data_IF_275987611305
#
_entry.id   IF_275987611305
#
_cell.length_a   1.000
_cell.length_b   1.000
_cell.length_c   1.000
_cell.angle_alpha   90.00
_cell.angle_beta   90.00
_cell.angle_gamma   90.00
#
_symmetry.space_group_name_H-M   'P 1'
#
loop_
_entity.id
_entity.type
_entity.pdbx_description
1 polymer ?
#
# COMPACT_ATOMS: atom_id res chain seq x y z
N UNK A 1 14.97 -36.38 20.94
CA UNK A 1 15.99 -36.64 20.31
C UNK A 1 15.86 -35.45 19.11
N UNK A 2 16.86 -34.11 19.68
CA UNK A 2 16.76 -32.96 19.34
C UNK A 2 17.95 -32.75 18.53
N UNK A 3 18.36 -32.77 17.00
CA UNK A 3 18.66 -32.63 16.02
C UNK A 3 19.42 -31.26 15.97
N UNK A 4 20.75 -30.90 16.50
CA UNK A 4 21.32 -29.54 16.76
C UNK A 4 21.99 -29.67 15.58
N UNK A 5 22.07 -28.72 14.49
CA UNK A 5 22.45 -28.31 13.19
C UNK A 5 23.62 -27.34 13.78
N UNK A 6 24.59 -27.85 13.62
CA UNK A 6 26.45 -26.84 13.67
C UNK A 6 26.54 -26.30 12.36
N UNK A 7 26.60 -24.83 12.16
CA UNK A 7 27.14 -24.45 11.29
C UNK A 7 28.51 -24.37 11.39
N UNK A 8 29.31 -24.52 9.92
CA UNK A 8 30.67 -24.12 10.48
C UNK A 8 31.26 -22.65 10.29
N UNK A 9 32.48 -22.32 11.18
CA UNK A 9 32.57 -20.69 11.57
C UNK A 9 33.79 -21.48 10.54
N UNK A 10 34.04 -20.57 9.02
CA UNK A 10 35.21 -20.33 8.42
C UNK A 10 35.63 -19.44 8.83
N UNK A 11 36.55 -19.04 9.75
CA UNK A 11 37.70 -18.18 10.04
C UNK A 11 38.63 -18.02 8.70
N UNK A 12 38.53 -17.00 7.78
CA UNK A 12 39.30 -16.19 7.04
C UNK A 12 39.49 -15.15 7.38
N UNK A 13 40.25 -14.75 7.84
CA UNK A 13 40.71 -12.79 7.76
C UNK A 13 40.98 -11.98 6.56
N UNK A 14 40.43 -11.91 5.78
CA UNK A 14 40.69 -10.73 4.75
C UNK A 14 40.02 -9.55 5.12
N UNK A 15 41.59 -8.62 5.07
CA UNK A 15 41.28 -7.08 6.12
C UNK A 15 40.86 -6.61 4.72
N UNK A 16 39.76 -6.92 4.37
CA UNK A 16 38.93 -5.59 3.36
C UNK A 16 38.48 -4.65 4.15
N UNK A 17 39.12 -3.49 4.06
CA UNK A 17 38.73 -2.13 5.22
C UNK A 17 37.36 -2.18 4.63
N UNK A 18 36.25 -1.57 5.55
CA UNK A 18 34.84 -1.60 5.64
C UNK A 18 35.33 -0.15 5.01
N UNK A 19 34.13 0.64 3.79
CA UNK A 19 34.04 1.55 3.67
C UNK A 19 33.59 2.63 4.52
N UNK A 20 34.24 3.75 4.72
CA UNK A 20 33.81 4.88 6.24
C UNK A 20 32.65 5.22 5.79
N UNK A 21 31.45 5.37 6.71
CA UNK A 21 30.30 5.79 6.21
C UNK A 21 30.38 7.12 5.59
N UNK A 22 31.08 7.96 5.36
CA UNK A 22 31.57 8.95 4.76
C UNK A 22 31.55 8.74 3.24
N UNK A 23 31.45 7.45 2.65
CA UNK A 23 32.02 7.01 1.66
C UNK A 23 30.84 6.17 0.54
N UNK A 24 29.72 5.91 1.70
CA UNK A 24 28.45 5.85 1.17
C UNK A 24 27.70 6.39 -0.20
N UNK A 25 27.24 6.03 -1.15
CA UNK A 25 26.64 7.05 -1.66
C UNK A 25 25.14 6.76 -1.18
N UNK A 26 24.41 7.70 -1.25
CA UNK A 26 23.03 7.88 -0.38
C UNK A 26 21.99 8.36 -1.41
N UNK A 27 20.58 8.40 -1.66
CA UNK A 27 19.86 9.06 -2.37
C UNK A 27 18.74 9.95 -1.71
N UNK A 28 18.97 10.26 -0.44
CA UNK A 28 17.85 10.71 0.44
C UNK A 28 19.08 11.63 1.82
N UNK A 29 19.10 10.74 2.77
CA UNK A 29 19.46 10.83 4.05
C UNK A 29 20.86 10.67 4.21
N UNK A 30 21.92 11.13 4.38
CA UNK A 30 23.71 10.58 5.58
C UNK A 30 23.64 9.18 6.19
N UNK A 31 24.25 8.36 5.46
CA UNK A 31 24.32 7.17 6.05
C UNK A 31 25.52 7.36 7.52
N UNK A 32 25.94 8.42 7.90
CA UNK A 32 26.71 8.92 8.93
C UNK A 32 25.94 7.96 10.35
N UNK A 33 26.75 7.18 11.21
CA UNK A 33 26.15 6.81 12.31
C UNK A 33 27.35 7.12 13.57
N UNK A 34 27.17 7.69 14.79
CA UNK A 34 27.43 7.26 16.04
C UNK A 34 28.01 5.65 15.92
N UNK A 35 29.45 5.22 16.85
CA UNK A 35 29.69 3.91 17.09
C UNK A 35 30.32 4.55 18.34
N UNK A 36 30.07 3.07 19.35
CA UNK A 36 30.66 2.64 20.49
C UNK A 36 30.45 4.01 21.51
N UNK A 37 31.79 4.55 22.10
CA UNK A 37 31.41 5.23 23.30
C UNK A 37 30.72 6.47 22.71
N UNK A 38 30.37 6.96 21.90
CA UNK A 38 29.92 8.31 21.52
C UNK A 38 28.55 8.30 21.38
N UNK A 39 27.90 7.15 21.11
CA UNK A 39 26.70 6.51 20.89
C UNK A 39 26.19 5.66 22.60
N UNK A 40 27.18 5.39 23.25
CA UNK A 40 26.63 4.96 24.48
C UNK A 40 26.29 6.04 25.30
N UNK A 41 27.60 6.96 24.83
CA UNK A 41 26.90 8.47 25.85
C UNK A 41 25.29 9.13 25.40
N UNK A 42 25.12 9.24 24.42
CA UNK A 42 23.91 9.29 23.62
C UNK A 42 22.52 8.61 24.50
N UNK A 43 22.62 7.41 24.82
CA UNK A 43 22.33 6.69 24.92
C UNK A 43 21.92 6.92 26.50
N UNK A 44 22.86 7.44 27.23
CA UNK A 44 23.35 7.47 28.63
C UNK A 44 22.34 8.51 28.98
N UNK A 45 22.46 9.45 28.32
CA UNK A 45 22.19 11.03 28.17
C UNK A 45 20.29 11.10 28.20
N UNK A 46 19.80 9.88 27.26
CA UNK A 46 18.71 9.77 27.27
C UNK A 46 17.99 9.02 27.72
N UNK A 47 18.49 8.20 28.80
CA UNK A 47 18.06 7.48 29.36
C UNK A 47 17.75 7.46 31.04
N UNK A 48 18.70 9.11 31.05
CA UNK A 48 19.20 9.26 32.76
C UNK A 48 18.65 10.74 32.91
N UNK A 49 17.77 10.98 31.51
CA UNK A 49 16.97 12.23 31.74
C UNK A 49 15.72 12.31 31.77
N UNK A 50 15.13 12.76 33.28
CA UNK A 50 14.02 12.88 33.80
C UNK A 50 12.69 13.37 32.96
N UNK A 51 12.86 14.22 32.62
CA UNK A 51 12.46 14.47 31.78
C UNK A 51 11.61 13.69 30.54
N UNK A 52 13.09 13.23 29.33
CA UNK A 52 12.40 11.85 28.77
C UNK A 52 11.85 10.86 29.55
N UNK A 53 12.19 10.63 30.22
CA UNK A 53 11.62 9.25 31.35
C UNK A 53 10.20 9.35 31.37
N UNK A 54 9.92 10.64 32.08
CA UNK A 54 8.57 10.77 31.97
C UNK A 54 7.81 10.99 30.67
N UNK A 55 7.77 11.70 29.67
CA UNK A 55 7.53 11.19 28.16
C UNK A 55 7.33 10.18 28.06
N UNK A 56 8.41 9.19 27.92
CA UNK A 56 8.42 7.89 27.48
C UNK A 56 7.77 6.71 28.73
N UNK A 57 6.90 7.36 30.02
CA UNK A 57 5.69 6.64 30.65
C UNK A 57 5.13 7.19 30.23
N UNK A 58 4.09 8.67 29.77
CA UNK A 58 3.32 8.99 29.41
C UNK A 58 2.54 8.61 27.97
N UNK A 59 3.42 8.54 27.06
CA UNK A 59 3.26 8.51 25.72
C UNK A 59 2.59 7.60 25.39
N UNK A 60 1.05 7.79 25.19
CA UNK A 60 -0.11 6.65 24.26
C UNK A 60 0.49 6.35 22.91
N UNK A 61 1.34 5.61 22.30
CA UNK A 61 2.08 5.36 21.30
C UNK A 61 3.22 4.99 21.14
N UNK A 62 3.44 4.59 19.87
CA UNK A 62 5.00 4.07 19.54
C UNK A 62 5.76 5.62 19.59
N UNK A 63 7.04 5.54 20.89
CA UNK A 63 7.80 6.76 21.35
C UNK A 63 8.85 6.54 21.46
N UNK A 64 10.38 7.27 20.52
CA UNK A 64 11.27 7.04 20.19
C UNK A 64 12.16 8.39 20.33
N UNK A 65 13.30 8.34 21.37
CA UNK A 65 13.80 9.54 20.94
C UNK A 65 15.23 9.12 19.88
N UNK A 66 15.59 10.07 19.15
CA UNK A 66 16.70 9.59 17.96
C UNK A 66 18.09 10.56 18.43
N UNK A 67 19.24 9.90 17.86
CA UNK A 67 20.16 10.85 17.96
C UNK A 67 20.33 12.09 16.62
N UNK A 68 21.22 12.92 16.54
CA UNK A 68 21.30 13.52 14.96
C UNK A 68 21.91 12.74 14.45
N UNK A 69 22.30 11.95 14.53
CA UNK A 69 22.62 10.39 13.24
C UNK A 69 21.53 9.62 13.01
N UNK A 70 20.09 9.96 13.56
CA UNK A 70 18.84 9.31 13.05
C UNK A 70 18.39 7.45 13.87
N UNK A 71 19.56 7.43 14.86
CA UNK A 71 19.27 6.42 15.23
C UNK A 71 18.83 6.49 16.91
N UNK A 72 18.35 5.61 17.25
CA UNK A 72 16.94 5.18 18.45
C UNK A 72 18.26 5.07 19.44
N UNK A 73 17.82 5.78 20.60
CA UNK A 73 19.03 5.50 21.78
C UNK A 73 18.11 5.94 22.63
N UNK A 74 16.47 5.65 22.47
CA UNK A 74 15.90 5.13 23.84
C UNK A 74 14.21 5.23 23.04
N UNK A 75 13.56 3.89 23.46
CA UNK A 75 12.28 3.75 22.81
C UNK A 75 11.20 3.35 24.34
N UNK A 76 9.91 3.84 24.15
CA UNK A 76 8.61 3.13 25.25
C UNK A 76 8.72 2.25 25.39
N UNK A 77 7.98 0.88 25.92
CA UNK A 77 7.46 -0.41 26.71
C UNK A 77 6.24 0.02 24.91
N UNK A 78 5.28 0.52 24.99
CA UNK A 78 4.95 0.37 23.61
C UNK A 78 5.22 0.03 22.43
N UNK A 79 6.45 0.69 22.69
CA UNK A 79 7.12 0.03 21.00
C UNK A 79 7.63 -1.15 20.85
N UNK A 80 8.51 -1.24 22.48
CA UNK A 80 8.89 -2.33 22.54
C UNK A 80 7.77 -4.34 22.38
N UNK A 81 6.47 -3.74 22.73
CA UNK A 81 5.51 -4.44 22.56
C UNK A 81 5.20 -4.91 21.13
N UNK A 82 5.02 -3.58 20.40
CA UNK A 82 4.69 -3.89 18.63
C UNK A 82 5.87 -4.56 17.80
N UNK A 83 7.22 -4.63 18.53
CA UNK A 83 8.23 -5.36 17.85
C UNK A 83 8.27 -6.61 18.36
N UNK A 84 7.39 -6.66 19.29
CA UNK A 84 7.87 -8.15 19.89
C UNK A 84 9.23 -8.83 20.55
N UNK A 85 10.31 -7.65 20.61
CA UNK A 85 11.24 -7.61 20.83
C UNK A 85 11.16 -7.78 22.69
N UNK A 86 12.22 -8.57 23.50
CA UNK A 86 12.00 -8.64 25.16
C UNK A 86 12.73 -7.59 25.80
N UNK A 87 13.72 -7.19 24.82
CA UNK A 87 14.62 -6.00 25.09
C UNK A 87 14.89 -4.77 24.06
N UNK A 88 14.63 -3.96 24.93
CA UNK A 88 14.88 -2.14 24.06
C UNK A 88 16.65 -2.02 23.59
N UNK A 89 17.50 -2.99 24.00
CA UNK A 89 18.47 -3.03 23.53
C UNK A 89 19.17 -3.65 22.21
N UNK A 90 18.12 -4.25 21.50
CA UNK A 90 18.49 -4.74 20.15
C UNK A 90 18.07 -3.55 19.51
N UNK A 91 17.15 -2.38 19.74
CA UNK A 91 16.86 -1.06 18.99
C UNK A 91 17.45 -0.38 19.14
N UNK A 92 18.28 -0.36 19.97
CA UNK A 92 19.34 0.97 20.38
C UNK A 92 20.49 0.80 19.21
N UNK A 93 20.77 1.98 18.71
CA UNK A 93 21.93 2.28 17.58
C UNK A 93 20.81 1.94 16.46
N UNK A 94 20.28 1.22 16.16
CA UNK A 94 19.22 1.27 15.16
C UNK A 94 19.08 2.13 14.48
N UNK A 95 18.20 2.70 13.05
CA UNK A 95 17.29 3.54 12.67
C UNK A 95 15.73 2.89 12.58
N UNK A 96 15.14 3.89 13.20
CA UNK A 96 13.41 3.42 13.05
C UNK A 96 12.92 2.34 12.11
N UNK A 97 13.57 2.59 10.38
CA UNK A 97 12.90 1.48 9.96
C UNK A 97 13.78 0.55 9.80
N UNK A 98 14.87 0.19 10.34
CA UNK A 98 15.30 -0.88 10.72
C UNK A 98 14.79 -1.90 11.61
N UNK A 99 14.43 -1.17 12.86
CA UNK A 99 13.88 -1.60 13.65
C UNK A 99 12.14 -2.20 13.33
N UNK A 100 12.01 -1.58 12.64
CA UNK A 100 10.40 -1.84 12.14
C UNK A 100 10.33 -2.77 10.89
N UNK A 101 11.61 -3.70 10.71
CA UNK A 101 11.85 -4.16 9.60
C UNK A 101 11.11 -3.45 8.71
N UNK A 102 11.61 -2.50 7.46
CA UNK A 102 10.62 -1.96 6.75
C UNK A 102 11.83 -2.66 5.38
N UNK A 103 10.94 -2.77 4.50
CA UNK A 103 11.44 -3.34 3.24
C UNK A 103 12.78 -3.07 2.28
N UNK A 104 12.49 -1.29 2.49
CA UNK A 104 13.59 -0.24 2.18
C UNK A 104 14.78 -0.24 2.94
N UNK A 105 14.99 -0.27 4.38
CA UNK A 105 15.76 -0.39 4.79
C UNK A 105 17.60 -0.92 4.89
N UNK A 106 17.45 -2.30 4.22
CA UNK A 106 18.34 -2.76 3.34
C UNK A 106 18.62 -3.00 2.17
N UNK A 107 17.50 -1.81 1.18
CA UNK A 107 17.99 -1.68 -0.17
C UNK A 107 19.85 -0.80 -0.13
N UNK A 108 19.75 -0.21 0.94
CA UNK A 108 21.51 0.59 0.41
C UNK A 108 22.39 0.74 1.35
N UNK A 109 23.41 0.22 1.76
CA UNK A 109 24.33 -0.16 2.78
C UNK A 109 24.36 0.90 3.96
N UNK A 110 23.40 1.63 4.02
CA UNK A 110 23.69 3.18 5.06
C UNK A 110 22.23 2.91 5.70
N UNK A 111 21.38 2.07 5.63
CA UNK A 111 20.39 1.65 5.85
C UNK A 111 19.44 2.73 5.79
N UNK A 112 18.22 2.93 6.73
CA UNK A 112 16.94 3.53 6.72
C UNK A 112 17.31 4.68 6.61
N UNK A 113 16.46 5.19 5.90
CA UNK A 113 16.46 6.52 5.38
C UNK A 113 17.57 7.33 4.23
N UNK A 114 18.46 5.95 3.39
CA UNK A 114 19.36 6.40 2.16
C UNK A 114 19.10 5.73 1.43
N UNK A 115 17.64 4.89 1.36
CA UNK A 115 17.38 4.47 0.12
C UNK A 115 16.39 5.88 -0.90
N UNK A 116 16.16 5.78 -2.32
CA UNK A 116 15.38 6.28 -2.88
C UNK A 116 13.76 6.43 -2.60
N UNK A 117 13.71 5.37 -2.03
CA UNK A 117 12.07 5.34 -1.52
C UNK A 117 11.90 5.77 -0.22
N UNK A 118 12.94 6.48 0.83
CA UNK A 118 13.24 7.69 1.94
C UNK A 118 12.67 8.76 1.38
N UNK A 119 13.22 9.44 0.17
CA UNK A 119 12.79 10.38 -0.33
C UNK A 119 11.19 10.80 -0.32
N UNK A 120 10.68 10.01 -0.37
CA UNK A 120 8.87 9.66 -0.10
C UNK A 120 8.59 9.11 1.13
N UNK A 121 9.18 8.43 2.03
CA UNK A 121 8.73 8.51 3.23
C UNK A 121 8.39 9.36 4.06
N UNK A 122 7.12 9.44 4.95
CA UNK A 122 6.62 10.56 5.66
C UNK A 122 7.40 10.96 7.06
N UNK A 123 8.26 9.52 7.53
CA UNK A 123 8.42 8.99 8.80
C UNK A 123 10.00 9.76 8.40
N UNK A 124 11.34 9.42 7.77
CA UNK A 124 12.09 9.97 7.14
C UNK A 124 12.28 11.42 6.54
N UNK A 125 11.35 11.82 5.99
CA UNK A 125 10.89 13.48 5.64
C UNK A 125 10.50 14.56 6.64
N UNK A 126 9.96 13.46 7.87
CA UNK A 126 9.70 14.33 8.82
C UNK A 126 10.92 14.35 9.73
N UNK A 127 11.72 13.60 9.90
CA UNK A 127 13.27 13.57 10.64
C UNK A 127 13.75 14.77 10.27
N UNK A 128 14.24 14.33 8.60
CA UNK A 128 15.27 15.51 8.42
C UNK A 128 14.53 16.39 8.25
N UNK A 129 13.31 16.97 7.78
CA UNK A 129 13.19 18.25 7.92
C UNK A 129 13.22 19.32 9.22
N UNK A 130 12.52 18.53 10.29
CA UNK A 130 12.94 18.76 11.84
C UNK A 130 14.10 18.89 12.44
N UNK A 131 15.08 18.52 11.88
CA UNK A 131 16.29 18.21 12.07
C UNK A 131 16.89 19.93 11.31
N UNK A 132 16.54 20.01 10.39
CA UNK A 132 17.19 21.69 9.40
C UNK A 132 16.16 22.40 9.81
N UNK A 133 15.36 22.53 10.30
CA UNK A 133 14.18 24.01 10.44
C UNK A 133 13.87 24.46 11.78
N UNK A 134 14.33 23.28 12.99
CA UNK A 134 14.45 23.39 14.03
C UNK A 134 12.91 23.51 14.64
N UNK A 135 11.90 22.84 13.79
CA UNK A 135 10.26 23.02 14.44
C UNK A 135 9.68 21.63 13.90
N UNK A 136 8.28 21.26 14.48
CA UNK A 136 7.91 19.86 14.62
C UNK A 136 7.19 20.06 13.38
N UNK A 137 7.69 18.85 13.32
CA UNK A 137 6.88 18.13 11.37
C UNK A 137 6.05 16.87 11.86
N UNK A 138 5.37 16.73 11.35
CA UNK A 138 4.00 15.83 11.26
C UNK A 138 4.13 15.33 9.61
N UNK A 139 3.67 14.24 9.62
CA UNK A 139 3.31 13.38 8.19
C UNK A 139 2.59 12.08 8.52
N UNK A 140 1.86 11.68 7.32
CA UNK A 140 1.63 10.24 7.31
C UNK A 140 2.65 9.76 6.70
N UNK A 141 2.85 8.40 7.23
CA UNK A 141 4.15 7.75 6.98
C UNK A 141 3.24 6.49 6.41
N UNK A 142 3.17 5.59 5.08
CA UNK A 142 3.14 3.79 4.99
C UNK A 142 4.63 3.29 4.85
N UNK A 143 4.71 2.43 5.72
CA UNK A 143 5.64 1.47 5.55
C UNK A 143 5.69 -0.09 5.33
N UNK A 144 6.09 -0.59 4.06
CA UNK A 144 5.99 -1.84 4.03
C UNK A 144 6.94 -2.39 4.94
N UNK A 145 6.08 -3.67 5.40
CA UNK A 145 7.37 -4.72 6.10
C UNK A 145 7.40 -5.67 5.69
N UNK A 146 8.04 -6.94 6.09
CA UNK A 146 8.64 -8.34 5.92
C UNK A 146 8.48 -9.17 6.91
N UNK A 147 7.32 -10.01 7.79
CA UNK A 147 6.89 -10.60 8.06
C UNK A 147 6.39 -11.60 7.94
N UNK A 148 7.21 -13.28 8.82
CA UNK A 148 6.08 -14.16 8.21
C UNK A 148 6.64 -14.96 6.51
N UNK A 149 7.30 -14.16 5.98
CA UNK A 149 6.77 -14.31 4.33
C UNK A 149 6.13 -13.40 3.75
N UNK A 150 5.14 -12.30 4.52
CA UNK A 150 4.39 -11.60 3.86
C UNK A 150 4.48 -10.25 3.84
N UNK A 151 4.04 -9.81 3.21
CA UNK A 151 4.16 -7.95 2.62
C UNK A 151 3.04 -7.66 3.91
N UNK A 152 3.48 -6.64 4.45
CA UNK A 152 2.30 -5.94 5.39
C UNK A 152 2.41 -4.81 5.01
N UNK A 153 1.76 -3.88 5.09
CA UNK A 153 1.54 -2.34 4.81
C UNK A 153 1.06 -1.41 5.95
N UNK A 154 2.04 -1.19 6.89
CA UNK A 154 1.60 -0.22 7.77
C UNK A 154 1.27 1.58 7.91
N UNK A 155 0.36 1.91 8.40
CA UNK A 155 0.30 3.08 8.13
C UNK A 155 0.63 4.23 9.53
N UNK A 156 0.79 4.98 10.01
CA UNK A 156 1.73 5.97 11.04
C UNK A 156 1.30 7.38 10.39
N UNK A 157 0.71 7.89 12.01
CA UNK A 157 0.78 9.20 11.97
C UNK A 157 2.32 9.51 12.75
N UNK A 158 3.37 10.25 11.78
CA UNK A 158 4.32 10.45 12.80
C UNK A 158 4.97 12.27 12.87
N UNK A 159 4.56 11.88 14.16
CA UNK A 159 5.21 13.68 14.54
C UNK A 159 6.73 13.59 14.82
N UNK A 160 7.50 14.54 14.65
CA UNK A 160 9.07 14.48 14.60
C UNK A 160 9.44 15.61 15.54
N UNK A 161 9.84 16.28 16.97
CA UNK A 161 10.01 17.26 17.31
C UNK A 161 11.46 17.46 17.96
N UNK A 162 12.04 18.25 17.43
CA UNK A 162 13.30 18.71 17.83
C UNK A 162 13.65 19.09 19.40
N UNK A 163 14.48 18.57 19.89
CA UNK A 163 14.83 18.74 21.43
C UNK A 163 16.39 19.18 21.45
N UNK A 164 16.84 19.83 22.58
CA UNK A 164 18.17 20.41 22.32
C UNK A 164 18.39 20.23 24.02
N UNK A 165 19.55 19.57 24.15
CA UNK A 165 19.32 19.00 25.64
C UNK A 165 21.24 19.12 25.66
N UNK A 166 22.16 20.26 26.39
CA UNK A 166 23.34 20.24 26.87
C UNK A 166 24.01 20.99 25.13
N UNK A 167 23.21 21.55 24.48
CA UNK A 167 23.47 22.00 23.05
C UNK A 167 23.65 20.89 21.89
N UNK A 168 23.37 19.68 22.58
CA UNK A 168 23.16 18.59 21.27
C UNK A 168 21.51 18.35 20.82
N UNK A 169 21.29 18.23 19.73
CA UNK A 169 20.14 17.77 18.71
C UNK A 169 19.93 16.48 18.85
N UNK A 170 18.90 16.08 19.53
CA UNK A 170 17.98 15.32 19.82
C UNK A 170 16.41 14.90 18.70
N UNK A 171 15.67 14.35 18.23
CA UNK A 171 14.32 13.89 17.28
C UNK A 171 13.38 13.25 19.15
N UNK A 172 12.75 14.11 19.57
CA UNK A 172 11.52 12.99 19.64
C UNK A 172 10.48 12.41 18.80
N UNK A 173 10.81 11.31 18.17
CA UNK A 173 9.75 10.72 17.48
C UNK A 173 8.68 9.83 17.87
N UNK A 174 7.37 10.56 18.11
CA UNK A 174 6.07 10.03 18.29
C UNK A 174 5.38 9.34 16.67
N UNK A 175 5.09 7.89 16.75
CA UNK A 175 4.57 7.00 15.75
C UNK A 175 2.64 6.47 16.59
N UNK A 176 1.64 6.89 15.92
CA UNK A 176 0.20 6.47 16.15
C UNK A 176 0.05 5.84 15.20
N UNK A 177 -0.16 3.89 15.21
CA UNK A 177 -0.48 3.51 14.31
C UNK A 177 -1.98 3.75 14.05
N UNK A 178 -2.40 4.06 12.76
CA UNK A 178 -3.45 4.23 12.09
C UNK A 178 -3.68 3.28 10.93
N UNK A 179 -3.30 2.23 11.13
CA UNK A 179 -3.43 1.42 9.80
C UNK A 179 -4.95 0.69 9.79
N UNK A 180 -5.68 0.25 11.04
CA UNK A 180 -6.82 0.00 11.41
C UNK A 180 -8.20 0.97 10.60
N UNK A 181 -7.38 2.26 11.12
CA UNK A 181 -8.62 3.21 10.85
C UNK A 181 -8.48 3.81 9.54
N UNK A 182 -7.28 3.31 9.09
CA UNK A 182 -6.90 4.03 7.75
C UNK A 182 -7.81 2.73 6.71
N UNK A 183 -7.66 1.67 7.06
CA UNK A 183 -8.37 0.22 6.05
C UNK A 183 -9.87 0.80 6.01
N UNK A 184 -10.36 1.11 7.49
CA UNK A 184 -11.52 1.75 7.44
C UNK A 184 -12.30 2.71 6.35
N UNK A 185 -11.32 3.76 6.57
CA UNK A 185 -11.70 4.65 5.80
C UNK A 185 -11.64 4.68 4.00
N UNK A 186 -10.20 3.50 3.70
CA UNK A 186 -10.39 3.23 2.61
C UNK A 186 -11.87 2.34 1.94
N UNK A 187 -11.91 1.52 2.89
CA UNK A 187 -13.43 0.20 2.63
C UNK A 187 -14.66 1.09 2.46
N UNK A 188 -14.57 2.42 3.29
CA UNK A 188 -15.75 3.38 3.24
C UNK A 188 -15.82 4.09 1.84
N UNK A 189 -14.72 4.76 1.41
CA UNK A 189 -14.48 5.66 0.51
C UNK A 189 -14.33 5.01 -0.88
N UNK A 190 -14.33 3.71 -0.91
CA UNK A 190 -14.66 2.91 -2.11
C UNK A 190 -15.76 2.38 -2.40
N UNK A 191 -16.58 1.90 -1.60
CA UNK A 191 -17.62 1.54 -1.41
C UNK A 191 -19.15 3.13 -1.83
N UNK A 192 -18.82 4.07 -1.11
CA UNK A 192 -19.47 5.33 -1.32
C UNK A 192 -19.23 5.39 -3.14
N UNK A 193 -18.03 5.32 -3.47
CA UNK A 193 -17.54 5.48 -4.76
C UNK A 193 -18.73 4.87 -5.58
N UNK A 194 -18.41 3.65 -5.71
CA UNK A 194 -19.02 2.33 -6.39
C UNK A 194 -20.28 2.02 -6.56
N UNK A 195 -21.03 2.57 -5.33
CA UNK A 195 -22.44 2.99 -4.99
C UNK A 195 -22.87 4.36 -6.35
N UNK A 196 -22.13 5.55 -5.72
CA UNK A 196 -22.69 6.49 -6.50
C UNK A 196 -22.54 5.91 -8.00
N UNK A 197 -21.45 5.15 -8.57
CA UNK A 197 -21.10 5.10 -10.04
C UNK A 197 -22.34 4.32 -10.43
N UNK A 198 -23.06 3.17 -9.40
CA UNK A 198 -23.97 2.45 -10.07
C UNK A 198 -25.34 3.04 -10.43
N UNK A 199 -25.43 3.79 -8.97
CA UNK A 199 -26.57 4.45 -8.65
C UNK A 199 -26.38 5.72 -10.02
N UNK A 200 -25.29 6.65 -10.16
CA UNK A 200 -25.84 7.34 -11.65
C UNK A 200 -26.15 6.12 -12.89
N UNK A 201 -25.77 5.03 -12.55
CA UNK A 201 -26.21 4.16 -14.19
C UNK A 201 -27.56 3.91 -13.84
N UNK A 202 -28.13 3.64 -12.42
CA UNK A 202 -29.25 3.15 -12.44
C UNK A 202 -30.18 4.32 -12.53
N UNK A 203 -30.17 5.64 -12.58
CA UNK A 203 -30.71 6.82 -12.75
C UNK A 203 -31.06 7.39 -14.52
N UNK A 204 -29.66 6.90 -15.07
CA UNK A 204 -29.90 7.45 -16.49
C UNK A 204 -30.64 6.33 -16.96
N UNK A 205 -30.19 5.04 -16.40
CA UNK A 205 -31.38 4.18 -16.91
C UNK A 205 -32.69 4.10 -16.96
N UNK A 206 -32.68 4.25 -15.65
CA UNK A 206 -34.60 4.94 -15.35
C UNK A 206 -35.00 6.06 -15.79
N UNK A 207 -34.34 6.95 -15.86
CA UNK A 207 -34.87 8.51 -17.02
C UNK A 207 -35.07 7.88 -18.62
N UNK A 208 -33.73 6.81 -19.11
CA UNK A 208 -34.28 6.49 -20.46
C UNK A 208 -35.92 6.11 -20.93
N UNK A 209 -35.83 4.93 -19.42
CA UNK A 209 -37.07 4.27 -19.33
C UNK A 209 -38.68 5.08 -19.12
N UNK A 210 -38.32 5.95 -18.37
CA UNK A 210 -39.78 7.11 -18.30
C UNK A 210 -40.04 7.72 -19.62
N UNK A 211 -38.86 8.03 -20.82
CA UNK A 211 -39.23 8.96 -21.45
C UNK A 211 -40.04 7.82 -22.86
N UNK A 212 -40.24 6.44 -22.54
CA UNK A 212 -40.43 5.56 -23.28
C UNK A 212 -41.97 5.07 -23.11
N UNK A 213 -42.89 5.15 -23.85
CA UNK A 213 -44.19 4.49 -23.88
C UNK A 213 -44.49 3.58 -23.72
N UNK A 214 -43.64 2.16 -24.18
CA UNK A 214 -43.41 1.30 -23.45
C UNK A 214 -41.64 0.61 -23.19
N UNK A 215 -41.56 0.37 -22.51
CA UNK A 215 -40.52 -0.14 -22.45
C UNK A 215 -39.77 -1.70 -22.41
N UNK A 216 -39.36 -2.11 -23.30
CA UNK A 216 -38.96 -3.33 -23.61
C UNK A 216 -38.14 -4.48 -22.45
N UNK A 217 -38.48 -5.59 -22.11
CA UNK A 217 -38.71 -6.60 -21.39
C UNK A 217 -37.00 -6.27 -20.80
N UNK A 218 -36.20 -6.52 -21.94
CA UNK A 218 -35.36 -6.21 -21.74
C UNK A 218 -34.44 -4.96 -20.93
N UNK A 219 -34.83 -3.97 -21.24
CA UNK A 219 -34.59 -3.04 -20.56
C UNK A 219 -34.78 -2.98 -18.84
N UNK A 220 -36.06 -3.65 -18.45
CA UNK A 220 -36.22 -3.79 -17.28
C UNK A 220 -35.88 -4.75 -16.22
N UNK A 221 -35.02 -5.84 -17.68
CA UNK A 221 -34.44 -6.68 -16.52
C UNK A 221 -33.21 -6.38 -16.31
N UNK A 222 -32.23 -5.29 -17.20
CA UNK A 222 -31.16 -4.39 -17.06
C UNK A 222 -31.42 -3.48 -15.77
N UNK A 223 -32.51 -2.76 -15.62
CA UNK A 223 -32.56 -2.25 -14.38
C UNK A 223 -32.60 -2.59 -13.26
N UNK A 224 -33.19 -4.22 -13.10
CA UNK A 224 -33.42 -5.50 -12.41
C UNK A 224 -31.98 -5.47 -11.76
N UNK A 225 -31.15 -5.89 -12.77
CA UNK A 225 -29.82 -6.41 -12.54
C UNK A 225 -28.69 -5.17 -11.98
N UNK A 226 -29.07 -3.96 -12.12
CA UNK A 226 -28.76 -2.94 -11.61
C UNK A 226 -28.81 -3.12 -10.07
N UNK A 227 -30.19 -2.84 -9.49
CA UNK A 227 -30.64 -3.11 -8.62
C UNK A 227 -30.12 -4.06 -7.69
N UNK A 228 -29.91 -5.20 -8.02
CA UNK A 228 -29.50 -6.48 -7.66
C UNK A 228 -27.54 -6.18 -7.05
N UNK A 229 -27.01 -5.49 -8.10
CA UNK A 229 -25.40 -5.27 -7.74
C UNK A 229 -25.27 -4.35 -6.95
N UNK A 230 -26.28 -3.37 -6.15
CA UNK A 230 -26.50 -2.25 -5.47
C UNK A 230 -26.47 -3.60 -3.80
N UNK A 231 -27.23 -4.11 -4.37
CA UNK A 231 -27.68 -4.81 -2.93
C UNK A 231 -26.54 -5.76 -2.47
N UNK A 232 -26.07 -6.63 -3.79
CA UNK A 232 -24.84 -7.38 -3.51
C UNK A 232 -23.45 -6.52 -3.05
N UNK A 233 -23.17 -5.54 -3.40
CA UNK A 233 -21.93 -3.68 -2.63
C UNK A 233 -22.44 -3.58 -1.59
N UNK A 234 -24.03 -3.77 -1.25
CA UNK A 234 -24.09 -3.21 0.16
C UNK A 234 -23.99 -4.10 1.32
N UNK A 235 -24.23 -5.66 0.81
CA UNK A 235 -24.07 -6.68 1.49
C UNK A 235 -22.04 -7.09 1.44
N UNK A 236 -21.41 -6.97 0.46
CA UNK A 236 -19.69 -6.85 0.88
C UNK A 236 -19.73 -5.80 1.97
N UNK A 237 -19.96 -4.51 1.46
CA UNK A 237 -19.53 -3.31 2.72
C UNK A 237 -20.05 -3.84 4.65
N UNK A 238 -21.19 -4.55 4.30
CA UNK A 238 -21.12 -4.61 5.66
C UNK A 238 -20.91 -5.79 6.22
N UNK A 239 -20.03 -6.69 5.35
CA UNK A 239 -19.61 -7.93 5.63
C UNK A 239 -17.83 -7.15 5.97
N UNK A 240 -17.41 -6.56 5.26
CA UNK A 240 -16.12 -6.22 5.34
C UNK A 240 -16.38 -5.14 6.81
N UNK A 241 -17.07 -4.23 7.12
CA UNK A 241 -17.20 -3.65 8.47
C UNK A 241 -17.55 -4.36 9.59
N UNK A 242 -18.13 -5.48 9.38
CA UNK A 242 -18.26 -6.17 10.51
C UNK A 242 -16.94 -7.44 10.95
N UNK A 243 -16.10 -7.32 9.75
CA UNK A 243 -14.85 -8.46 10.07
C UNK A 243 -13.75 -7.66 10.35
N UNK A 244 -13.90 -6.41 10.66
CA UNK A 244 -12.84 -5.66 11.30
C UNK A 244 -12.60 -6.14 12.93
N UNK A 245 -13.23 -7.10 13.44
CA UNK A 245 -12.83 -7.81 14.55
C UNK A 245 -12.47 -9.13 13.71
N UNK A 246 -13.05 -9.42 12.79
CA UNK A 246 -12.33 -11.04 12.68
C UNK A 246 -12.42 -11.01 10.80
N UNK A 247 -11.34 -11.38 10.30
CA UNK A 247 -10.84 -11.53 8.86
C UNK A 247 -12.85 -11.61 8.08
N UNK A 248 -12.33 -10.83 6.82
CA UNK A 248 -13.21 -11.20 5.93
C UNK A 248 -12.98 -12.47 5.14
N UNK A 249 -14.09 -13.44 4.64
CA UNK A 249 -14.25 -14.19 4.17
C UNK A 249 -15.07 -14.66 2.73
N UNK A 250 -14.13 -13.58 2.10
CA UNK A 250 -14.51 -14.40 0.50
C UNK A 250 -15.02 -15.12 0.49
N UNK A 251 -16.52 -14.89 -0.35
CA UNK A 251 -17.72 -15.99 -1.12
C UNK A 251 -16.48 -17.05 -2.10
N UNK A 252 -15.60 -17.62 -2.11
CA UNK A 252 -15.25 -18.43 -3.01
C UNK A 252 -16.28 -19.51 -3.72
N UNK A 253 -16.18 -19.55 -5.22
CA UNK A 253 -16.71 -20.34 -5.76
C UNK A 253 -16.02 -20.49 -7.17
N UNK A 254 -16.44 -21.57 -7.68
CA UNK A 254 -16.24 -21.75 -8.95
C UNK A 254 -16.49 -20.96 -10.14
N UNK A 255 -15.79 -20.39 -10.52
CA UNK A 255 -16.04 -18.89 -11.23
C UNK A 255 -15.51 -19.28 -13.20
N UNK A 256 -15.71 -19.17 -13.93
CA UNK A 256 -15.71 -19.10 -15.28
C UNK A 256 -14.88 -17.63 -15.57
N UNK A 257 -13.35 -17.17 -15.95
CA UNK A 257 -12.68 -16.15 -15.94
C UNK A 257 -13.45 -15.26 -16.85
N UNK A 258 -13.57 -16.00 -18.57
CA UNK A 258 -14.44 -15.17 -19.44
C UNK A 258 -15.78 -14.31 -18.72
N UNK A 259 -16.75 -14.88 -17.80
CA UNK A 259 -17.64 -14.12 -17.04
C UNK A 259 -17.22 -12.58 -16.47
N UNK A 260 -16.07 -12.80 -15.91
CA UNK A 260 -15.62 -11.57 -15.26
C UNK A 260 -15.48 -10.53 -16.27
N UNK A 261 -14.86 -10.86 -17.49
CA UNK A 261 -14.82 -10.05 -18.92
C UNK A 261 -16.22 -9.76 -19.27
N UNK A 262 -16.92 -10.54 -19.58
CA UNK A 262 -18.23 -10.06 -19.69
C UNK A 262 -19.29 -9.26 -18.58
N UNK A 263 -19.31 -9.26 -17.75
CA UNK A 263 -19.45 -8.27 -16.40
C UNK A 263 -18.76 -7.16 -16.53
N UNK A 264 -17.71 -6.88 -16.86
CA UNK A 264 -16.96 -5.07 -17.22
C UNK A 264 -17.65 -4.96 -18.70
N UNK A 265 -17.49 -5.81 -19.74
CA UNK A 265 -18.37 -5.28 -20.78
C UNK A 265 -19.48 -4.91 -20.87
N UNK A 266 -20.95 -5.24 -20.01
CA UNK A 266 -21.52 -4.43 -19.60
C UNK A 266 -21.74 -3.63 -19.19
N UNK A 267 -20.62 -3.62 -18.14
CA UNK A 267 -20.81 -2.22 -17.47
C UNK A 267 -20.70 -1.00 -18.11
N UNK A 268 -19.31 -1.10 -18.54
CA UNK A 268 -18.78 0.13 -20.06
C UNK A 268 -19.42 -0.03 -21.25
N UNK A 269 -20.82 -0.70 -21.28
CA UNK A 269 -21.25 -0.47 -22.85
C UNK A 269 -21.93 0.61 -23.07
N UNK A 270 -22.22 1.17 -21.93
CA UNK A 270 -22.83 2.95 -22.28
C UNK A 270 -22.48 3.91 -21.55
N UNK A 271 -20.81 3.45 -20.58
CA UNK A 271 -20.34 4.23 -19.54
C UNK A 271 -19.41 5.67 -20.44
N UNK A 272 -20.22 6.72 -19.60
CA UNK A 272 -19.68 7.74 -19.98
C UNK A 272 -18.18 7.85 -20.39
N UNK A 273 -17.31 7.14 -19.90
CA UNK A 273 -16.08 7.07 -19.81
C UNK A 273 -14.91 6.62 -21.07
N UNK A 274 -16.03 5.86 -21.59
CA UNK A 274 -16.02 5.24 -22.71
C UNK A 274 -16.00 6.39 -23.91
N UNK A 275 -16.69 7.33 -23.71
CA UNK A 275 -16.65 8.59 -24.90
C UNK A 275 -15.36 8.59 -25.25
N UNK A 276 -15.51 8.64 -26.61
CA UNK A 276 -14.32 9.21 -27.23
C UNK A 276 -12.95 8.13 -27.19
N UNK A 277 -13.31 6.59 -27.14
CA UNK A 277 -12.40 6.03 -26.52
C UNK A 277 -12.44 4.65 -26.73
N UNK A 278 -11.74 3.55 -27.37
CA UNK A 278 -12.42 2.22 -27.51
C UNK A 278 -12.05 1.30 -26.66
N UNK A 279 -12.86 0.57 -25.53
CA UNK A 279 -12.37 -0.64 -24.83
C UNK A 279 -12.66 -1.75 -25.41
N UNK A 280 -11.28 -2.51 -25.77
CA UNK A 280 -11.49 -3.87 -26.57
C UNK A 280 -11.19 -4.84 -25.46
N UNK A 281 -11.68 -5.83 -25.86
CA UNK A 281 -12.08 -7.06 -24.82
C UNK A 281 -11.59 -8.36 -25.40
N UNK A 282 -10.04 -8.87 -24.97
CA UNK A 282 -10.11 -9.88 -25.75
C UNK A 282 -10.61 -11.79 -24.58
N UNK A 283 -11.79 -12.07 -25.21
CA UNK A 283 -11.92 -13.51 -24.46
C UNK A 283 -11.16 -14.34 -24.66
N UNK A 284 -10.59 -15.35 -23.34
CA UNK A 284 -9.90 -16.44 -23.48
C UNK A 284 -10.74 -17.38 -24.75
N UNK A 285 -10.03 -18.37 -25.38
CA UNK A 285 -10.44 -19.16 -26.38
C UNK A 285 -12.11 -19.84 -25.71
N UNK A 286 -11.30 -20.47 -24.45
CA UNK A 286 -11.85 -21.44 -23.87
C UNK A 286 -11.95 -20.74 -22.09
N UNK A 287 -13.18 -21.20 -21.83
CA UNK A 287 -13.19 -20.76 -20.44
C UNK A 287 -12.73 -21.61 -19.50
N UNK A 288 -12.03 -20.47 -19.02
CA UNK A 288 -11.08 -21.11 -17.87
C UNK A 288 -11.32 -21.45 -16.24
N UNK A 289 -11.75 -21.84 -15.53
CA UNK A 289 -12.46 -22.33 -14.31
C UNK A 289 -11.59 -22.11 -13.16
N UNK A 290 -11.83 -21.10 -12.14
CA UNK A 290 -10.89 -21.03 -11.25
C UNK A 290 -11.95 -20.42 -9.96
N UNK A 291 -11.25 -20.88 -8.62
CA UNK A 291 -12.02 -20.58 -7.61
C UNK A 291 -11.38 -19.73 -6.99
N UNK A 292 -12.61 -18.37 -7.07
CA UNK A 292 -12.15 -17.00 -6.53
C UNK A 292 -13.73 -16.21 -5.91
N UNK A 293 -13.81 -15.45 -5.11
CA UNK A 293 -15.05 -14.58 -5.16
C UNK A 293 -15.14 -13.83 -6.35
N UNK A 294 -15.72 -14.09 -7.30
CA UNK A 294 -16.32 -13.51 -8.71
C UNK A 294 -16.69 -12.04 -8.43
N UNK A 295 -17.12 -11.29 -7.24
CA UNK A 295 -17.54 -9.56 -6.94
C UNK A 295 -16.59 -9.12 -6.77
N UNK A 296 -15.57 -9.28 -5.77
CA UNK A 296 -14.24 -8.76 -5.55
C UNK A 296 -13.50 -9.08 -6.80
N UNK A 297 -13.55 -9.73 -7.71
CA UNK A 297 -12.28 -10.15 -8.49
C UNK A 297 -12.90 -9.50 -9.60
N UNK A 298 -13.88 -8.65 -9.86
CA UNK A 298 -14.36 -8.24 -11.09
C UNK A 298 -14.86 -6.37 -10.30
N UNK A 299 -14.73 -6.44 -9.76
CA UNK A 299 -13.64 -4.99 -8.63
C UNK A 299 -13.24 -4.63 -8.89
N UNK A 300 -12.00 -5.47 -8.72
CA UNK A 300 -10.82 -5.17 -9.32
C UNK A 300 -10.51 -4.95 -10.50
N UNK A 301 -10.69 -5.76 -11.48
CA UNK A 301 -10.88 -5.85 -13.17
C UNK A 301 -11.64 -4.34 -13.50
N UNK A 302 -12.89 -4.18 -12.89
CA UNK A 302 -13.68 -2.80 -13.21
C UNK A 302 -12.44 -1.40 -13.22
N UNK A 303 -11.89 -1.23 -11.48
CA UNK A 303 -11.35 -0.48 -11.13
C UNK A 303 -9.72 -0.26 -12.23
N UNK A 304 -9.32 -1.18 -12.48
CA UNK A 304 -8.25 -1.35 -13.51
C UNK A 304 -8.41 -0.76 -14.86
N UNK A 305 -9.40 -1.20 -15.13
CA UNK A 305 -9.87 -0.73 -16.39
C UNK A 305 -10.65 0.77 -16.47
N UNK A 306 -10.95 1.30 -15.08
CA UNK A 306 -11.72 2.71 -15.01
C UNK A 306 -10.77 3.57 -14.65
N UNK A 307 -9.41 3.05 -14.11
CA UNK A 307 -7.52 3.93 -14.21
C UNK A 307 -7.58 3.81 -15.83
N UNK A 308 -7.76 2.78 -16.50
CA UNK A 308 -6.71 2.66 -17.83
C UNK A 308 -7.62 3.48 -18.77
N UNK A 309 -9.38 3.54 -18.69
CA UNK A 309 -10.18 4.62 -19.58
C UNK A 309 -9.42 6.06 -18.99
N UNK A 310 -9.52 6.68 -17.97
CA UNK A 310 -9.14 7.80 -17.72
C UNK A 310 -7.74 8.21 -17.34
N UNK A 311 -6.74 7.15 -17.93
CA UNK A 311 -5.31 8.16 -18.38
C UNK A 311 -5.56 7.35 -19.55
N UNK A 312 -6.10 7.32 -20.61
CA UNK A 312 -6.22 7.21 -22.05
C UNK A 312 -6.57 8.35 -22.39
N UNK A 313 -6.03 9.12 -23.54
CA UNK A 313 -6.28 10.13 -24.76
C UNK A 313 -7.85 9.71 -25.02
N UNK A 314 -8.35 10.35 -25.68
CA UNK A 314 -9.09 10.56 -26.87
C UNK A 314 -8.94 9.88 -27.96
N UNK A 315 -9.73 8.90 -28.82
CA UNK A 315 -9.53 7.75 -30.33
C UNK A 315 -8.20 7.43 -29.95
N UNK A 316 -7.82 6.88 -27.95
CA UNK A 316 -7.26 5.76 -28.38
C UNK A 316 -7.79 4.95 -27.49
N UNK A 317 -7.59 3.31 -27.20
CA UNK A 317 -7.63 2.21 -26.93
C UNK A 317 -7.29 1.58 -25.67
N UNK A 318 -8.07 1.32 -25.28
CA UNK A 318 -7.77 0.32 -23.55
C UNK A 318 -8.47 -1.15 -23.86
N UNK A 319 -7.36 -1.82 -23.93
CA UNK A 319 -7.88 -3.58 -24.04
C UNK A 319 -7.29 -4.41 -22.56
N UNK A 320 -8.30 -5.07 -22.28
CA UNK A 320 -8.95 -6.67 -21.33
C UNK A 320 -8.73 -7.60 -22.06
N UNK A 321 -7.37 -8.56 -21.08
CA UNK A 321 -7.47 -9.52 -21.85
C UNK A 321 -6.78 -10.63 -21.02
N UNK A 322 -7.33 -11.91 -20.96
CA UNK A 322 -6.84 -12.89 -19.96
C UNK A 322 -5.51 -13.77 -20.34
N UNK A 323 -4.14 -13.60 -19.73
CA UNK A 323 -3.24 -14.72 -20.00
C UNK A 323 -3.36 -16.13 -19.15
N UNK A 324 -3.54 -17.33 -19.42
CA UNK A 324 -3.22 -18.07 -18.96
C UNK A 324 -1.47 -18.52 -18.34
N UNK A 325 -1.12 -19.34 -17.33
CA UNK A 325 -0.03 -19.29 -16.20
C UNK A 325 -0.19 -20.93 -16.29
N UNK A 326 0.54 -21.37 -15.91
CA UNK A 326 0.46 -23.47 -15.41
C UNK A 326 -0.63 -23.32 -14.15
N UNK A 327 -0.41 -22.46 -13.54
CA UNK A 327 -0.93 -22.93 -12.14
C UNK A 327 -1.79 -21.39 -11.64
N UNK A 328 -2.38 -20.60 -12.60
CA UNK A 328 -2.46 -19.21 -12.44
C UNK A 328 -3.04 -18.71 -13.48
N UNK A 329 -4.55 -17.65 -13.14
CA UNK A 329 -4.36 -16.77 -14.16
C UNK A 329 -4.62 -15.60 -14.41
N UNK A 330 -3.92 -14.29 -15.36
CA UNK A 330 -3.67 -12.60 -14.85
C UNK A 330 -4.65 -12.04 -15.72
N UNK A 331 -5.62 -11.67 -15.55
CA UNK A 331 -6.29 -10.68 -16.13
C UNK A 331 -5.53 -9.14 -16.19
N UNK A 332 -5.35 -8.82 -17.45
CA UNK A 332 -4.64 -7.87 -18.17
C UNK A 332 -4.99 -6.49 -18.33
N UNK A 333 -5.44 -5.57 -17.87
CA UNK A 333 -5.74 -4.35 -18.61
C UNK A 333 -4.46 -3.31 -19.08
N UNK A 334 -4.28 -2.97 -20.61
CA UNK A 334 -3.44 -2.54 -21.00
C UNK A 334 -3.95 -1.43 -21.71
N UNK A 335 -3.28 0.46 -21.64
CA UNK A 335 -3.61 1.28 -22.55
C UNK A 335 -1.72 1.77 -22.63
N UNK A 336 -2.22 2.78 -23.70
CA UNK A 336 -1.15 3.40 -24.30
C UNK A 336 -0.51 4.57 -23.46
N UNK A 337 -1.15 4.93 -22.31
CA UNK A 337 -0.63 5.97 -21.02
C UNK A 337 0.64 5.22 -20.53
N UNK A 338 1.67 6.09 -19.70
CA UNK A 338 2.58 5.90 -19.46
C UNK A 338 2.69 6.79 -17.92
N UNK A 339 3.16 6.18 -17.00
CA UNK A 339 3.56 6.52 -15.79
C UNK A 339 4.43 6.63 -15.17
N UNK A 340 4.87 8.07 -14.94
CA UNK A 340 5.96 8.64 -14.59
C UNK A 340 6.62 8.22 -13.36
N UNK A 341 7.72 7.83 -13.23
CA UNK A 341 9.03 7.11 -12.29
C UNK A 341 8.36 7.95 -10.39
N UNK A 342 7.92 8.64 -10.10
CA UNK A 342 8.11 9.46 -9.09
C UNK A 342 6.49 9.06 -8.57
N UNK A 343 5.79 8.37 -10.08
CA UNK A 343 4.63 7.90 -9.42
C UNK A 343 4.52 6.60 -9.40
N UNK A 344 5.05 5.97 -10.36
CA UNK A 344 5.07 4.58 -10.23
C UNK A 344 5.99 4.10 -8.86
N UNK A 345 6.45 4.25 -7.86
CA UNK A 345 6.84 4.04 -6.65
C UNK A 345 5.82 4.32 -5.66
N UNK A 346 4.90 4.88 -6.13
CA UNK A 346 3.59 5.57 -4.93
C UNK A 346 2.17 4.78 -5.40
N UNK A 347 1.88 4.23 -6.84
CA UNK A 347 0.83 3.55 -7.31
C UNK A 347 -0.07 3.14 -6.47
N UNK A 348 0.68 2.49 -6.04
CA UNK A 348 -0.17 1.05 -4.89
C UNK A 348 -0.53 2.08 -3.39
N UNK A 349 0.25 3.50 -2.93
CA UNK A 349 0.30 3.81 -2.00
C UNK A 349 -1.34 4.36 -1.44
N UNK A 350 -1.80 4.34 -0.50
CA UNK A 350 -2.86 4.69 -0.19
C UNK A 350 -3.03 6.62 -0.34
N UNK A 351 -4.12 7.06 -0.28
CA UNK A 351 -4.15 8.52 -0.60
C UNK A 351 -3.71 9.17 -1.73
N UNK A 352 -2.62 8.32 -2.31
CA UNK A 352 -1.65 9.14 -3.38
C UNK A 352 -2.49 8.72 -4.64
N UNK A 353 -2.62 10.42 -5.12
CA UNK A 353 -3.74 10.54 -6.46
C UNK A 353 -2.62 11.67 -7.11
N UNK A 354 -2.73 11.69 -8.58
CA UNK A 354 -2.02 12.63 -9.70
C UNK A 354 -2.99 13.68 -9.53
N UNK A 355 -4.41 13.18 -9.41
CA UNK A 355 -5.59 14.13 -10.19
C UNK A 355 -6.20 14.76 -8.88
N UNK A 356 -5.35 15.48 -8.22
CA UNK A 356 -5.81 16.88 -7.57
C UNK A 356 -7.06 17.06 -6.71
N UNK A 357 -7.83 16.02 -6.82
CA UNK A 357 -9.63 16.33 -5.98
C UNK A 357 -9.33 15.36 -4.81
N UNK A 358 -9.93 15.86 -3.58
CA UNK A 358 -9.86 15.28 -2.71
C UNK A 358 -10.46 14.38 -2.62
N UNK A 359 -10.45 12.82 -2.43
CA UNK A 359 -10.99 11.55 -2.95
C UNK A 359 -10.56 10.24 -3.73
N UNK A 360 -9.81 11.23 -4.45
CA UNK A 360 -9.22 9.87 -5.58
C UNK A 360 -7.66 9.41 -4.95
N UNK A 361 -7.39 8.38 -5.65
CA UNK A 361 -6.22 7.90 -5.34
C UNK A 361 -6.34 6.29 -3.71
N UNK A 362 -7.46 5.99 -4.19
CA UNK A 362 -7.97 4.34 -3.25
C UNK A 362 -8.13 3.27 -4.36
N UNK A 363 -8.30 3.69 -5.26
CA UNK A 363 -8.55 2.83 -6.38
C UNK A 363 -7.61 1.65 -6.77
N UNK A 364 -6.07 1.93 -6.86
CA UNK A 364 -5.12 1.29 -6.87
C UNK A 364 -4.45 0.30 -5.59
N UNK A 365 -4.66 1.04 -4.65
CA UNK A 365 -4.92 0.43 -3.23
C UNK A 365 -5.70 -0.58 -2.89
N UNK A 366 -6.57 -0.35 -3.15
CA UNK A 366 -7.92 -1.33 -2.82
C UNK A 366 -7.79 -2.37 -3.82
N UNK A 367 -7.43 -2.41 -5.35
CA UNK A 367 -6.91 -3.77 -6.17
C UNK A 367 -5.96 -4.40 -5.24
N UNK A 368 -4.90 -3.75 -4.64
CA UNK A 368 -3.95 -4.67 -4.30
C UNK A 368 -4.22 -4.83 -2.84
N UNK A 369 -4.96 -4.69 -2.07
CA UNK A 369 -5.25 -4.98 -1.02
C UNK A 369 -6.56 -6.25 -1.01
N UNK A 370 -7.48 -5.90 -2.25
CA UNK A 370 -8.60 -7.17 -2.53
C UNK A 370 -7.43 -8.55 -2.88
N UNK A 371 -6.74 -7.90 -3.96
CA UNK A 371 -6.15 -8.90 -4.55
C UNK A 371 -5.36 -9.80 -3.94
N UNK A 372 -4.63 -9.20 -2.94
CA UNK A 372 -3.22 -9.69 -2.59
C UNK A 372 -3.73 -10.75 -0.96
N UNK A 373 -4.31 -10.06 -0.02
CA UNK A 373 -4.16 -10.40 1.22
C UNK A 373 -6.12 -10.77 1.35
N UNK A 374 -6.90 -10.30 0.25
CA UNK A 374 -8.15 -11.29 0.64
C UNK A 374 -8.23 -12.04 -0.36
N UNK A 375 -7.76 -12.51 -1.82
CA UNK A 375 -8.04 -13.56 -2.88
C UNK A 375 -6.76 -14.07 -2.84
N UNK A 376 -5.69 -13.61 -2.00
CA UNK A 376 -4.25 -14.44 -2.48
C UNK A 376 -3.55 -14.39 -3.52
N UNK A 377 -4.03 -13.41 -4.18
CA UNK A 377 -3.87 -13.52 -5.14
C UNK A 377 -2.35 -12.72 -5.62
N UNK A 378 -1.88 -11.60 -6.87
CA UNK A 378 -0.92 -10.63 -7.08
C UNK A 378 -1.38 -9.62 -7.99
N UNK A 379 -1.16 -8.21 -7.42
CA UNK A 379 -1.71 -6.86 -8.93
C UNK A 379 -0.64 -6.25 -8.70
N UNK A 380 -0.02 -6.56 -10.04
CA UNK A 380 1.11 -5.86 -10.49
C UNK A 380 0.84 -4.86 -11.34
N UNK A 381 1.72 -4.25 -12.05
CA UNK A 381 1.45 -3.35 -12.69
C UNK A 381 3.28 -3.30 -14.02
N UNK A 382 3.06 -2.75 -15.23
CA UNK A 382 4.57 -2.89 -15.87
C UNK A 382 4.16 -0.89 -16.89
N UNK A 383 5.24 -0.48 -16.80
CA UNK A 383 4.86 0.87 -17.29
C UNK A 383 6.26 1.67 -18.14
N UNK A 384 6.31 1.93 -19.19
CA UNK A 384 7.27 2.34 -19.98
C UNK A 384 6.98 3.38 -20.97
N UNK A 385 7.12 4.07 -21.51
CA UNK A 385 6.75 5.09 -22.84
C UNK A 385 7.19 4.28 -24.33
N UNK A 386 7.63 3.00 -24.26
CA UNK A 386 7.60 2.25 -25.42
C UNK A 386 6.52 1.47 -25.90
N UNK A 387 5.85 0.78 -24.31
CA UNK A 387 5.22 -0.40 -24.35
C UNK A 387 3.58 0.15 -23.43
N UNK A 388 3.70 1.19 -23.34
CA UNK A 388 2.33 2.00 -22.33
C UNK A 388 2.31 1.24 -20.70
N UNK A 389 1.18 1.33 -20.49
CA UNK A 389 1.08 0.80 -19.16
C UNK A 389 0.26 -0.91 -19.06
N UNK A 390 0.75 -1.59 -18.17
CA UNK A 390 -0.59 -2.86 -18.53
C UNK A 390 -0.16 -3.07 -16.32
N UNK A 391 -1.73 -2.96 -16.37
CA UNK A 391 -1.93 -3.43 -14.37
C UNK A 391 -2.35 -4.87 -15.07
N UNK A 392 -1.98 -5.78 -13.82
CA UNK A 392 -2.16 -7.46 -13.51
C UNK A 392 -2.88 -7.71 -12.35
N UNK A 393 -4.09 -8.45 -13.12
CA UNK A 393 -4.50 -9.43 -11.15
C UNK A 393 -4.00 -10.72 -11.71
N UNK A 394 -3.39 -11.33 -10.77
CA UNK A 394 -2.92 -13.01 -11.30
C UNK A 394 -3.64 -13.24 -9.89
N UNK A 395 -4.57 -14.49 -10.03
CA UNK A 395 -5.11 -15.43 -9.25
C UNK A 395 -4.93 -16.87 -9.85
N UNK A 396 -4.85 -17.74 -8.67
CA UNK A 396 -4.75 -19.54 -8.22
C UNK A 396 -5.77 -19.98 -9.25
N UNK A 397 -5.44 -20.33 -9.73
CA UNK A 397 -6.66 -21.69 -10.66
C UNK A 397 -7.66 -22.51 -9.48
N UNK A 398 -6.12 -23.37 -8.46
CA UNK A 398 -7.23 -23.61 -7.35
C UNK A 398 -7.32 -23.46 -6.07
#
# INVERSE_FOLDING_TARGET
>A
MATVYEHPVSTEQNDVKQPTSSDMSTHFASAERKNGSALDEDIKRATTNDFINGLMTIANGLFAVLNNKRQIIAINDTFIKMLGVEDATESLGLRQGETLNCIHACEMPGGCGTSQYCSTCGAAVSIMTAMETRQPQERTCALAIEKDNQKIDLYFNVRACPLVIDNDLYILLFMQDNSMQQHRACLDRTFFHDINNILCALMGKSELISLQNNPSEEKRKELHHIVLRISQEIAIQNSLQQSLDASYKPLYAEVKANSILFEVEQLFHEHPLKSGRTLEIEYAPHDIPLVTDFHLASRIVINMVTNALEATAEERKVTLSIERHQNSISFCVWNGGTIPEDVAHRIFQRNYSTKGSMGRGFGTYSMKLFGEQVLGGTVQFESSVEKGTTFRLTLPTQ
#
